data_IF_152995728090
#
_entry.id   IF_152995728090
#
_cell.length_a   1.000
_cell.length_b   1.000
_cell.length_c   1.000
_cell.angle_alpha   90.00
_cell.angle_beta   90.00
_cell.angle_gamma   90.00
#
_symmetry.space_group_name_H-M   'P 1'
#
loop_
_entity.id
_entity.type
_entity.pdbx_description
1 polymer ?
#
# COMPACT_ATOMS: atom_id res chain seq x y z
N UNK A 1 -21.62 -3.34 4.23
CA UNK A 1 -20.84 -3.49 2.76
C UNK A 1 -19.40 -3.80 3.80
N UNK A 2 -18.70 -4.90 2.81
CA UNK A 2 -17.36 -5.26 3.55
C UNK A 2 -16.40 -4.34 3.17
N UNK A 3 -15.50 -3.50 4.09
CA UNK A 3 -14.24 -2.84 3.66
C UNK A 3 -13.22 -3.45 2.46
N UNK A 4 -13.34 -4.56 2.26
CA UNK A 4 -12.47 -5.51 1.54
C UNK A 4 -13.12 -6.45 0.76
N UNK A 5 -12.47 -6.69 -1.14
CA UNK A 5 -13.07 -7.26 -1.47
C UNK A 5 -13.26 -9.20 -1.13
N UNK A 6 -14.31 -9.26 -1.69
CA UNK A 6 -13.65 -11.32 -1.33
C UNK A 6 -13.47 -11.75 -2.16
N UNK A 7 -12.51 -12.37 -2.43
CA UNK A 7 -11.52 -13.10 -3.42
C UNK A 7 -11.51 -14.26 -3.10
N UNK A 8 -11.19 -15.21 -4.07
CA UNK A 8 -10.47 -16.76 -4.01
C UNK A 8 -9.19 -16.76 -4.07
N UNK A 9 -8.54 -16.81 -3.25
CA UNK A 9 -6.94 -16.49 -3.00
C UNK A 9 -6.75 -18.06 -3.54
N UNK A 10 -5.96 -18.12 -3.77
CA UNK A 10 -5.05 -18.84 -4.21
C UNK A 10 -3.90 -19.29 -3.26
N UNK A 11 -3.26 -20.66 -3.06
CA UNK A 11 -2.55 -21.40 -2.05
C UNK A 11 -0.93 -20.76 -2.42
N UNK A 12 -0.29 -20.33 -3.39
CA UNK A 12 0.42 -19.94 -3.96
C UNK A 12 0.21 -18.73 -4.47
N UNK A 13 1.18 -17.67 -4.50
CA UNK A 13 1.34 -15.99 -4.85
C UNK A 13 1.72 -16.09 -6.57
N UNK A 14 1.51 -15.09 -6.78
CA UNK A 14 1.82 -15.19 -8.33
C UNK A 14 3.73 -14.28 -8.19
N UNK A 15 4.11 -13.65 -9.40
CA UNK A 15 5.52 -13.04 -9.07
C UNK A 15 5.04 -12.18 -8.43
N UNK A 16 6.20 -11.02 -8.08
CA UNK A 16 6.39 -10.18 -7.28
C UNK A 16 5.76 -9.14 -7.58
N UNK A 17 6.24 -8.83 -9.22
CA UNK A 17 6.27 -7.81 -10.53
C UNK A 17 4.33 -7.92 -10.30
N UNK A 18 3.39 -8.91 -10.64
CA UNK A 18 2.33 -9.12 -10.60
C UNK A 18 1.55 -8.43 -9.49
N UNK A 19 1.57 -9.12 -8.15
CA UNK A 19 1.43 -9.00 -6.62
C UNK A 19 1.65 -7.28 -6.77
N UNK A 20 3.09 -6.51 -6.62
CA UNK A 20 3.29 -5.89 -6.82
C UNK A 20 2.31 -4.69 -7.95
N UNK A 21 2.14 -4.68 -8.93
CA UNK A 21 0.69 -4.08 -9.49
C UNK A 21 -0.91 -4.03 -9.31
N UNK A 22 -0.88 -5.35 -8.37
CA UNK A 22 -2.30 -5.26 -7.77
C UNK A 22 -2.21 -4.62 -6.60
N UNK A 23 -1.55 -4.85 -5.60
CA UNK A 23 -1.76 -4.32 -4.34
C UNK A 23 -0.98 -3.05 -3.96
N UNK A 24 0.05 -2.41 -4.92
CA UNK A 24 0.60 -0.90 -4.73
C UNK A 24 -0.36 -0.17 -5.52
N UNK A 25 -0.92 1.08 -4.29
CA UNK A 25 -1.80 2.30 -4.79
C UNK A 25 -1.15 2.91 -4.49
N UNK A 26 -1.13 3.59 -6.04
CA UNK A 26 -0.22 5.06 -6.20
C UNK A 26 -1.42 6.36 -5.53
N UNK A 27 -0.87 7.41 -4.87
CA UNK A 27 -2.14 8.29 -4.60
C UNK A 27 -2.10 9.03 -5.79
N UNK A 28 -3.49 9.70 -5.77
CA UNK A 28 -3.53 10.81 -7.01
C UNK A 28 -3.07 12.08 -6.56
N UNK A 29 -2.48 12.63 -7.31
CA UNK A 29 -2.07 14.44 -7.27
C UNK A 29 -3.16 15.06 -7.38
N UNK A 30 -4.38 15.52 -7.45
CA UNK A 30 -5.62 15.83 -7.37
C UNK A 30 -6.65 14.62 -6.76
N UNK A 31 -6.86 15.06 -5.73
CA UNK A 31 -8.14 14.13 -5.29
C UNK A 31 -9.26 14.81 -5.79
N UNK A 32 -9.43 15.81 -5.82
CA UNK A 32 -10.83 16.78 -6.56
C UNK A 32 -10.91 15.99 -7.97
N UNK A 33 -9.82 15.60 -8.66
CA UNK A 33 -9.69 15.11 -10.46
C UNK A 33 -8.92 16.42 -11.09
N UNK A 34 -8.56 16.31 -12.31
CA UNK A 34 -8.31 17.46 -13.39
C UNK A 34 -9.08 18.52 -13.07
N UNK A 35 -8.51 19.61 -13.48
CA UNK A 35 -9.15 21.05 -13.87
C UNK A 35 -10.39 21.05 -14.61
N UNK A 36 -11.48 21.26 -14.28
CA UNK A 36 -12.52 21.47 -14.63
C UNK A 36 -13.34 20.43 -14.83
N UNK A 37 -12.78 19.27 -14.06
CA UNK A 37 -14.03 18.07 -13.47
C UNK A 37 -14.69 18.31 -12.75
N UNK A 38 -16.22 18.00 -12.80
CA UNK A 38 -17.02 17.84 -11.97
C UNK A 38 -17.10 16.40 -11.02
N UNK A 39 -15.96 16.12 -10.47
CA UNK A 39 -16.15 15.32 -9.13
C UNK A 39 -17.03 15.85 -7.83
N UNK A 40 -18.11 15.85 -7.70
CA UNK A 40 -18.15 15.71 -6.39
C UNK A 40 -18.09 14.19 -5.47
N UNK A 41 -17.33 14.10 -5.10
CA UNK A 41 -16.79 12.42 -4.07
C UNK A 41 -17.63 13.01 -2.84
N UNK A 42 -18.29 12.03 -2.92
CA UNK A 42 -18.94 12.23 -1.44
C UNK A 42 -17.75 11.40 -0.38
N UNK A 43 -16.79 11.04 -0.51
CA UNK A 43 -15.65 10.60 0.38
C UNK A 43 -14.34 10.44 0.07
N UNK A 44 -13.44 10.85 0.72
CA UNK A 44 -12.13 10.76 0.17
C UNK A 44 -11.91 9.21 0.60
N UNK A 45 -10.91 8.42 -0.68
CA UNK A 45 -10.14 7.45 -1.12
C UNK A 45 -10.55 6.64 -2.01
N UNK A 46 -10.57 5.16 -2.11
CA UNK A 46 -10.76 4.37 -3.25
C UNK A 46 -11.84 4.36 -3.73
N UNK A 47 -12.45 4.40 -4.49
CA UNK A 47 -14.07 3.98 -4.94
C UNK A 47 -14.27 3.07 -5.66
N UNK A 48 -13.66 2.07 -4.96
CA UNK A 48 -13.27 0.61 -5.24
C UNK A 48 -13.52 -0.26 -3.74
N UNK A 49 -13.35 -1.24 -3.30
CA UNK A 49 -13.81 -1.88 -2.18
C UNK A 49 -11.88 -2.55 -2.23
N UNK A 50 -11.65 -2.48 -1.20
CA UNK A 50 -9.55 -2.82 -0.94
C UNK A 50 -9.29 -4.20 -0.97
N UNK A 51 -8.23 -4.77 -1.68
CA UNK A 51 -8.07 -5.82 -1.59
C UNK A 51 -7.21 -5.61 0.08
N UNK A 52 -7.59 -7.34 0.66
CA UNK A 52 -6.86 -7.50 1.87
C UNK A 52 -5.07 -7.09 1.96
N UNK A 53 -4.50 -7.46 0.88
CA UNK A 53 -2.77 -7.19 0.60
C UNK A 53 -2.67 -5.58 0.27
N UNK A 54 -3.62 -4.91 -0.11
CA UNK A 54 -3.64 -3.71 -1.09
C UNK A 54 -3.03 -2.82 0.24
N UNK A 55 -2.27 -1.67 -0.22
CA UNK A 55 -1.11 -0.89 0.51
C UNK A 55 -0.69 0.26 -0.09
N UNK A 56 -1.02 1.30 0.39
CA UNK A 56 -1.01 2.57 -0.25
C UNK A 56 1.37 2.73 -0.55
N UNK A 57 1.78 3.15 -1.61
CA UNK A 57 2.93 3.46 -1.74
C UNK A 57 3.05 5.07 -1.39
N UNK A 58 4.09 4.87 -0.45
CA UNK A 58 4.65 6.39 0.19
C UNK A 58 5.14 6.93 -0.64
N UNK A 59 5.90 8.27 -1.23
CA UNK A 59 6.88 8.45 -1.85
C UNK A 59 8.46 9.20 -1.17
N UNK A 60 8.29 8.72 0.31
CA UNK A 60 9.06 8.64 0.83
C UNK A 60 9.80 7.36 2.07
N UNK A 61 9.21 6.26 0.69
CA UNK A 61 9.58 5.15 1.11
C UNK A 61 10.36 4.53 0.06
N UNK A 62 11.64 3.51 0.37
CA UNK A 62 12.54 2.87 -0.76
C UNK A 62 11.67 2.50 -2.06
N UNK A 63 11.76 2.63 -3.21
CA UNK A 63 11.19 2.09 -4.41
C UNK A 63 11.48 0.42 -4.31
N UNK A 64 12.20 -0.21 -3.57
CA UNK A 64 12.60 -1.13 -3.47
C UNK A 64 13.00 -2.06 -1.97
N UNK A 65 11.33 -2.13 -1.75
CA UNK A 65 11.60 -2.30 -0.69
C UNK A 65 11.99 -3.54 -0.18
N UNK A 66 12.24 -5.02 -1.12
CA UNK A 66 13.05 -6.06 -0.58
C UNK A 66 14.03 -5.94 -0.57
N UNK A 67 15.00 -5.25 -0.96
CA UNK A 67 16.17 -5.30 -1.11
C UNK A 67 16.66 -4.43 0.30
N UNK A 68 15.67 -3.38 0.56
CA UNK A 68 15.88 -2.32 1.75
C UNK A 68 15.16 -2.95 3.07
N UNK A 69 14.96 -4.51 2.75
CA UNK A 69 14.71 -5.15 3.84
C UNK A 69 15.74 -5.57 5.03
N UNK A 70 15.48 -5.08 6.10
CA UNK A 70 15.87 -5.40 7.23
C UNK A 70 17.58 -4.40 7.30
N UNK A 71 18.03 -3.47 6.02
CA UNK A 71 18.75 -2.86 6.73
C UNK A 71 18.08 -1.58 7.55
N UNK A 72 19.19 -1.41 8.44
CA UNK A 72 18.52 0.27 9.25
C UNK A 72 19.12 1.46 8.53
N UNK A 73 18.31 2.34 8.91
CA UNK A 73 18.41 3.26 8.35
C UNK A 73 19.99 3.96 9.36
N UNK A 74 20.97 4.26 9.30
CA UNK A 74 21.90 4.48 9.75
C UNK A 74 22.43 6.27 10.49
N UNK A 75 20.79 6.97 10.80
CA UNK A 75 20.73 8.44 11.10
C UNK A 75 20.19 8.76 12.39
N UNK A 76 20.35 9.33 13.16
CA UNK A 76 20.06 9.89 14.64
C UNK A 76 18.15 10.38 14.02
N UNK A 77 17.21 9.77 14.70
CA UNK A 77 15.82 9.78 14.56
C UNK A 77 15.42 9.31 13.61
N UNK A 78 16.30 8.55 12.88
CA UNK A 78 14.82 7.94 11.56
C UNK A 78 14.26 6.77 11.92
N UNK A 79 12.93 6.62 11.33
CA UNK A 79 12.22 5.73 11.41
C UNK A 79 12.24 4.58 11.43
N UNK A 80 12.25 3.04 12.08
CA UNK A 80 11.99 1.66 11.65
C UNK A 80 11.40 1.43 10.29
N UNK A 81 12.24 1.76 9.00
CA UNK A 81 11.88 1.23 7.72
C UNK A 81 10.70 0.06 7.89
N UNK A 82 10.75 -0.84 9.12
CA UNK A 82 9.31 -1.67 8.88
C UNK A 82 8.58 -1.92 10.19
N UNK A 83 7.27 -2.63 9.76
CA UNK A 83 6.52 -2.79 10.95
C UNK A 83 5.86 -3.55 11.06
N UNK A 84 6.79 -4.81 11.31
CA UNK A 84 7.13 -6.06 11.37
C UNK A 84 6.38 -6.12 13.32
N UNK A 85 5.09 -6.32 13.43
CA UNK A 85 4.61 -6.81 14.56
C UNK A 85 6.04 -7.67 15.25
N UNK A 86 6.59 -7.64 16.23
CA UNK A 86 7.71 -8.93 16.66
C UNK A 86 6.21 -9.70 17.28
N UNK A 87 6.59 -10.84 16.75
CA UNK A 87 5.75 -12.08 17.43
C UNK A 87 5.66 -11.84 18.92
N UNK A 88 4.54 -11.86 19.68
CA UNK A 88 4.28 -11.96 20.89
C UNK A 88 4.89 -13.11 21.36
N UNK A 89 6.24 -13.11 22.13
CA UNK A 89 6.54 -14.06 22.40
C UNK A 89 5.80 -14.67 24.05
N UNK A 90 5.02 -15.71 23.76
CA UNK A 90 4.45 -16.32 25.05
C UNK A 90 5.24 -17.61 25.18
#
# INVERSE_FOLDING_TARGET
>A
MSKYLREKRQPTTDLATVESRRNEVIPEEFPEGPYGMAIESPSLGKSTPWRADQRSKSNFTWENRELHAGLDRDYPGDHKPHDETEPEMH
#
